data_IF_915498847058
#
_entry.id   IF_915498847058
#
_cell.length_a   1.000
_cell.length_b   1.000
_cell.length_c   1.000
_cell.angle_alpha   90.00
_cell.angle_beta   90.00
_cell.angle_gamma   90.00
#
_symmetry.space_group_name_H-M   'P 1'
#
loop_
_entity.id
_entity.type
_entity.pdbx_description
1 polymer ?
#
# COMPACT_ATOMS: atom_id res chain seq x y z
N UNK A 1 -37.93 11.33 4.93
CA UNK A 1 -39.45 11.21 5.43
C UNK A 1 -39.68 12.80 5.08
N UNK A 2 -40.95 13.04 4.22
CA UNK A 2 -41.37 14.08 3.87
C UNK A 2 -41.64 15.28 5.27
N UNK A 3 -41.22 16.29 5.27
CA UNK A 3 -42.03 17.11 6.16
C UNK A 3 -43.74 17.23 6.50
N UNK A 4 -43.90 16.72 8.11
CA UNK A 4 -45.46 16.34 8.15
C UNK A 4 -46.20 18.15 7.80
N UNK A 5 -45.41 18.88 7.64
CA UNK A 5 -46.07 20.41 7.44
C UNK A 5 -45.97 21.06 6.02
N UNK A 6 -45.16 20.68 5.47
CA UNK A 6 -44.34 20.81 4.49
C UNK A 6 -43.49 19.45 3.39
N UNK A 7 -45.42 18.65 2.56
CA UNK A 7 -44.96 17.80 1.89
C UNK A 7 -43.49 17.76 0.89
N UNK A 8 -43.69 19.04 0.41
CA UNK A 8 -42.69 19.46 -0.86
C UNK A 8 -41.07 19.56 -0.32
N UNK A 9 -40.54 19.28 1.01
CA UNK A 9 -39.30 18.67 1.79
C UNK A 9 -39.08 18.02 2.51
N UNK A 10 -37.72 17.46 1.59
CA UNK A 10 -37.41 16.03 2.19
C UNK A 10 -36.60 16.28 3.43
N UNK A 11 -37.44 15.53 4.83
CA UNK A 11 -36.73 15.68 6.17
C UNK A 11 -35.72 13.96 5.65
N UNK A 12 -34.46 14.58 5.99
CA UNK A 12 -32.84 13.67 5.94
C UNK A 12 -32.63 13.72 7.34
N UNK A 13 -32.60 12.66 7.86
CA UNK A 13 -32.20 12.33 9.56
C UNK A 13 -30.72 11.61 9.21
N UNK A 14 -29.96 12.63 9.50
CA UNK A 14 -28.66 12.09 9.57
C UNK A 14 -28.82 11.63 11.31
N UNK A 15 -28.26 10.62 11.64
CA UNK A 15 -27.87 9.70 12.87
C UNK A 15 -26.49 9.71 12.99
N UNK A 16 -25.75 10.75 13.91
CA UNK A 16 -24.58 10.67 14.49
C UNK A 16 -24.50 9.92 15.43
N UNK A 17 -23.01 8.75 15.85
CA UNK A 17 -22.82 8.07 16.40
C UNK A 17 -21.56 8.32 17.36
N UNK A 18 -21.32 8.98 18.17
CA UNK A 18 -20.07 9.60 18.99
C UNK A 18 -19.84 8.60 19.92
N UNK A 19 -18.45 8.53 19.48
CA UNK A 19 -17.19 7.19 20.78
C UNK A 19 -16.22 8.49 21.14
N UNK A 20 -16.57 8.15 22.54
CA UNK A 20 -15.34 8.66 23.02
C UNK A 20 -14.39 7.79 23.03
N UNK A 21 -12.57 7.74 22.98
CA UNK A 21 -11.65 7.10 22.79
C UNK A 21 -10.78 7.60 24.18
N UNK A 22 -10.33 6.71 24.52
CA UNK A 22 -8.72 6.54 25.64
C UNK A 22 -7.92 7.34 25.08
N UNK A 23 -7.06 7.53 25.49
CA UNK A 23 -5.80 8.73 25.20
C UNK A 23 -4.84 7.49 24.31
N UNK A 24 -4.63 6.58 25.37
CA UNK A 24 -3.93 5.40 24.28
C UNK A 24 -4.64 4.50 23.48
N UNK A 25 -5.78 4.60 23.52
CA UNK A 25 -6.24 3.74 22.33
C UNK A 25 -6.42 4.75 20.96
N UNK A 26 -6.41 5.90 20.81
CA UNK A 26 -6.43 6.45 20.26
C UNK A 26 -4.81 7.12 19.47
N UNK A 27 -3.99 6.82 20.38
CA UNK A 27 -2.39 6.53 19.95
C UNK A 27 -2.40 5.29 19.25
N UNK A 28 -2.79 4.25 19.49
CA UNK A 28 -2.42 2.92 18.84
C UNK A 28 -3.35 2.99 17.38
N UNK A 29 -4.85 3.73 17.41
CA UNK A 29 -5.17 3.71 15.78
C UNK A 29 -4.37 4.88 14.71
N UNK A 30 -4.31 6.00 15.53
CA UNK A 30 -3.12 6.44 14.77
C UNK A 30 -1.75 6.06 14.46
N UNK A 31 -1.02 5.27 15.30
CA UNK A 31 -0.27 4.80 14.90
C UNK A 31 -0.63 3.61 13.93
N UNK A 32 -2.00 2.96 14.11
CA UNK A 32 -1.79 2.10 12.20
C UNK A 32 -1.91 2.98 11.33
N UNK A 33 -2.16 4.15 11.37
CA UNK A 33 -2.65 5.41 10.17
C UNK A 33 -1.04 5.60 9.82
N UNK A 34 -0.03 5.54 10.56
CA UNK A 34 1.34 5.84 9.93
C UNK A 34 2.19 4.64 9.52
N UNK A 35 2.06 3.30 9.95
CA UNK A 35 1.87 1.66 9.81
C UNK A 35 1.30 1.84 8.60
N UNK A 36 0.29 2.24 8.15
CA UNK A 36 -0.60 1.92 6.72
C UNK A 36 -0.16 2.65 5.87
N UNK A 37 1.00 3.82 6.21
CA UNK A 37 0.93 4.83 5.62
C UNK A 37 -0.14 5.90 5.31
N UNK A 38 -1.19 6.06 6.06
CA UNK A 38 -1.91 6.87 5.42
C UNK A 38 -2.16 8.33 6.05
N UNK A 39 -1.48 8.70 6.85
CA UNK A 39 -0.56 9.58 7.73
C UNK A 39 0.97 10.01 7.11
N UNK A 40 1.62 11.10 7.14
CA UNK A 40 2.82 11.23 7.67
C UNK A 40 2.73 12.78 8.10
N UNK A 41 4.03 12.32 8.42
CA UNK A 41 4.68 13.80 9.38
C UNK A 41 5.01 15.15 8.62
N UNK A 42 4.35 15.94 8.86
CA UNK A 42 4.77 17.18 8.00
C UNK A 42 6.38 17.72 7.84
N UNK A 43 7.48 17.57 8.87
CA UNK A 43 8.25 18.02 8.80
C UNK A 43 9.37 17.24 8.04
N UNK A 44 9.15 16.44 7.15
CA UNK A 44 9.73 15.83 6.18
C UNK A 44 10.14 14.61 6.86
N UNK A 45 10.18 13.95 7.82
CA UNK A 45 10.75 12.92 8.93
C UNK A 45 9.92 11.97 8.97
N UNK A 46 10.15 10.66 8.10
CA UNK A 46 9.60 9.54 8.27
C UNK A 46 9.40 8.64 9.79
N UNK A 47 8.33 9.36 10.51
CA UNK A 47 8.12 8.75 12.17
C UNK A 47 7.71 7.25 11.50
N UNK A 48 8.43 6.57 12.01
CA UNK A 48 7.68 4.86 12.57
C UNK A 48 7.05 5.41 13.88
N UNK A 49 7.14 5.67 14.78
CA UNK A 49 6.26 5.43 16.15
C UNK A 49 5.71 6.76 15.90
N UNK A 50 4.13 7.20 15.67
CA UNK A 50 3.50 7.90 15.81
C UNK A 50 3.72 8.58 17.17
N UNK A 51 4.04 10.13 17.58
CA UNK A 51 4.51 10.88 18.97
C UNK A 51 3.04 11.27 19.57
N UNK A 52 3.26 10.94 21.14
CA UNK A 52 2.18 12.04 21.75
C UNK A 52 1.79 13.09 21.62
N UNK A 53 2.94 14.00 21.36
CA UNK A 53 2.72 15.45 21.18
C UNK A 53 4.21 16.13 20.51
N UNK A 54 3.79 17.38 19.87
CA UNK A 54 4.84 17.97 19.50
C UNK A 54 5.17 17.58 17.54
N UNK A 55 4.14 16.95 17.18
CA UNK A 55 3.97 16.76 15.63
C UNK A 55 3.13 17.15 14.98
N UNK A 56 2.77 17.23 13.65
CA UNK A 56 1.91 17.81 12.97
C UNK A 56 1.66 16.51 11.68
N UNK A 57 0.63 15.66 11.64
CA UNK A 57 0.60 15.21 10.22
C UNK A 57 -0.09 15.45 9.38
N UNK A 58 -0.05 15.18 8.23
CA UNK A 58 -1.30 15.28 6.92
C UNK A 58 -1.54 13.94 6.28
N UNK A 59 -2.40 13.96 5.40
CA UNK A 59 -2.86 12.71 5.21
C UNK A 59 -1.87 12.72 3.74
N UNK A 60 -1.26 11.55 3.19
CA UNK A 60 -0.99 11.00 2.15
C UNK A 60 -1.73 10.94 1.48
N UNK A 61 -1.59 10.77 -0.24
CA UNK A 61 -2.14 10.66 -1.44
C UNK A 61 -2.87 9.48 -1.36
N UNK A 62 -2.55 8.22 -0.30
CA UNK A 62 -3.33 6.77 0.07
C UNK A 62 -4.15 7.47 1.07
N UNK A 63 -4.15 7.95 1.78
CA UNK A 63 -4.81 8.24 2.79
C UNK A 63 -6.44 8.98 2.51
N UNK A 64 -6.19 10.04 1.43
CA UNK A 64 -6.95 10.65 0.68
C UNK A 64 -7.92 10.07 -0.34
N UNK A 65 -7.47 8.94 -0.94
CA UNK A 65 -8.07 8.26 -1.64
C UNK A 65 -9.19 7.04 -0.97
N UNK A 66 -8.09 6.86 0.15
CA UNK A 66 -9.14 5.68 1.46
C UNK A 66 -10.28 6.42 2.17
N UNK A 67 -9.81 7.80 2.47
CA UNK A 67 -10.90 8.76 2.68
C UNK A 67 -11.96 9.33 1.73
N UNK A 68 -12.09 9.34 0.69
CA UNK A 68 -12.71 9.26 -0.55
C UNK A 68 -13.82 7.95 -0.63
N UNK A 69 -13.05 6.93 -0.92
CA UNK A 69 -14.02 5.58 -0.76
C UNK A 69 -14.78 5.13 0.66
N UNK A 70 -14.33 5.93 1.66
CA UNK A 70 -14.95 5.68 3.16
C UNK A 70 -16.11 6.93 3.07
N UNK A 71 -15.85 8.19 2.44
CA UNK A 71 -17.08 8.71 2.11
C UNK A 71 -18.60 8.50 1.29
N UNK A 72 -17.43 7.81 -0.04
CA UNK A 72 -18.52 7.80 -1.04
C UNK A 72 -19.29 6.46 -0.37
N UNK A 73 -19.10 5.58 0.11
CA UNK A 73 -19.52 4.58 0.58
C UNK A 73 -20.65 4.54 1.96
N UNK A 74 -20.65 5.55 2.76
CA UNK A 74 -20.80 6.42 3.48
C UNK A 74 -22.12 7.58 3.39
N UNK A 75 -22.12 8.03 2.63
CA UNK A 75 -22.77 8.98 1.95
C UNK A 75 -22.26 10.48 2.71
N UNK A 76 -20.82 10.26 2.73
CA UNK A 76 -20.52 11.76 3.78
C UNK A 76 -20.24 13.19 2.94
N UNK A 77 -20.69 13.92 3.15
CA UNK A 77 -20.77 14.73 1.85
C UNK A 77 -20.62 16.58 2.48
N UNK A 78 -19.60 16.51 3.90
CA UNK A 78 -19.06 17.67 4.32
C UNK A 78 -18.32 18.70 3.61
N UNK A 79 -18.66 19.88 3.67
CA UNK A 79 -17.46 20.80 3.07
C UNK A 79 -16.19 20.44 3.19
N UNK A 80 -15.82 20.15 4.36
CA UNK A 80 -13.72 20.11 4.79
C UNK A 80 -13.86 19.19 3.87
N UNK A 81 -14.36 18.32 4.38
CA UNK A 81 -14.15 16.57 4.03
C UNK A 81 -13.86 17.16 2.00
N UNK A 82 -14.75 17.58 1.52
CA UNK A 82 -14.79 17.49 -0.33
C UNK A 82 -13.80 18.49 -0.49
N UNK A 83 -13.34 19.58 0.28
CA UNK A 83 -12.10 20.30 0.38
C UNK A 83 -10.92 19.27 0.00
N UNK A 84 -10.26 18.34 0.83
CA UNK A 84 -9.40 17.59 1.00
C UNK A 84 -9.74 16.69 -0.22
N UNK A 85 -11.08 15.95 -0.57
CA UNK A 85 -11.19 15.16 -1.55
C UNK A 85 -10.77 15.65 -2.54
N UNK A 86 -11.15 16.98 -3.11
CA UNK A 86 -11.12 17.63 -4.53
C UNK A 86 -9.26 18.70 -4.26
N UNK A 87 -8.34 18.19 -3.11
CA UNK A 87 -7.46 19.13 -3.67
C UNK A 87 -6.50 18.31 -4.54
N UNK A 88 -5.46 19.23 -4.84
CA UNK A 88 -4.35 18.34 -6.22
C UNK A 88 -3.87 17.25 -5.26
N UNK A 89 -3.81 16.98 -3.99
CA UNK A 89 -3.11 15.99 -2.99
C UNK A 89 -3.89 14.76 -3.43
N UNK A 90 -4.63 14.33 -3.98
CA UNK A 90 -5.42 13.45 -4.20
C UNK A 90 -5.05 12.81 -5.88
N UNK A 91 -4.12 11.88 -5.85
CA UNK A 91 -3.81 11.83 -6.91
C UNK A 91 -3.38 10.34 -6.85
N UNK A 92 -3.52 9.58 -5.88
CA UNK A 92 -3.39 8.28 -5.71
C UNK A 92 -4.39 7.45 -6.83
N UNK A 93 -3.96 6.19 -7.84
CA UNK A 93 -5.18 5.21 -8.45
C UNK A 93 -4.44 4.12 -7.28
N UNK A 94 -5.10 3.39 -6.15
CA UNK A 94 -5.14 2.52 -5.61
C UNK A 94 -5.42 1.18 -6.42
N UNK A 95 -4.43 0.38 -6.35
CA UNK A 95 -5.11 -1.33 -6.00
C UNK A 95 -5.82 -1.55 -5.38
N UNK A 96 -7.58 -1.09 -5.74
CA UNK A 96 -8.46 -2.01 -4.82
C UNK A 96 -8.71 -3.79 -4.74
N UNK A 97 -7.81 -4.07 -3.38
CA UNK A 97 -7.94 -5.48 -2.49
C UNK A 97 -9.02 -6.02 -2.53
N UNK A 98 -9.51 -7.16 -2.81
CA UNK A 98 -10.87 -7.63 -2.40
C UNK A 98 -10.72 -8.39 -1.36
N UNK A 99 -11.24 -7.88 -0.35
CA UNK A 99 -11.31 -8.90 1.02
C UNK A 99 -12.54 -9.64 1.39
N UNK A 100 -12.57 -10.31 2.20
CA UNK A 100 -13.43 -11.04 2.51
C UNK A 100 -14.88 -10.95 3.56
N UNK A 101 -15.87 -10.07 3.51
CA UNK A 101 -17.17 -9.37 4.05
C UNK A 101 -16.88 -9.73 5.56
N UNK A 102 -16.32 -11.13 5.81
CA UNK A 102 -16.96 -11.71 7.39
C UNK A 102 -15.61 -11.73 8.03
N UNK A 103 -14.30 -11.81 7.95
CA UNK A 103 -13.47 -12.05 7.89
C UNK A 103 -11.94 -11.24 7.62
N UNK A 104 -12.62 -10.30 6.78
CA UNK A 104 -11.39 -9.21 6.39
C UNK A 104 -10.31 -9.85 5.72
N UNK A 105 -10.35 -10.78 5.24
CA UNK A 105 -8.97 -11.54 4.99
C UNK A 105 -9.12 -11.11 3.40
N UNK A 106 -7.62 -10.89 3.15
CA UNK A 106 -7.75 -10.84 1.32
C UNK A 106 -8.39 -11.95 0.52
N UNK A 107 -8.61 -11.74 -0.57
CA UNK A 107 -8.84 -13.09 -1.49
C UNK A 107 -7.28 -13.58 -2.42
N UNK A 108 -7.31 -14.78 -2.08
CA UNK A 108 -6.55 -15.59 -3.14
C UNK A 108 -6.36 -16.14 -3.54
N UNK A 109 -7.49 -16.10 -4.68
CA UNK A 109 -7.48 -16.64 -5.85
C UNK A 109 -6.89 -16.67 -7.15
N UNK A 110 -6.22 -17.41 -7.98
CA UNK A 110 -5.17 -17.00 -8.74
C UNK A 110 -5.72 -15.92 -10.25
N UNK A 111 -6.61 -15.34 -10.29
CA UNK A 111 -6.90 -14.40 -10.82
C UNK A 111 -6.91 -12.76 -10.43
N UNK A 112 -7.01 -13.25 -8.92
CA UNK A 112 -7.45 -11.45 -8.58
C UNK A 112 -5.17 -11.23 -8.38
N UNK A 113 -5.43 -12.48 -7.85
CA UNK A 113 -3.33 -11.89 -7.50
C UNK A 113 -2.82 -12.06 -9.32
N UNK A 114 -3.51 -12.32 -10.39
CA UNK A 114 -2.27 -11.76 -11.66
C UNK A 114 -3.03 -10.67 -12.49
N UNK A 115 -4.37 -10.44 -12.09
CA UNK A 115 -4.81 -9.03 -11.70
C UNK A 115 -3.55 -7.96 -10.63
N UNK A 116 -3.14 -7.95 -9.54
CA UNK A 116 -2.68 -7.38 -8.57
C UNK A 116 -1.22 -7.35 -9.22
N UNK A 117 -0.66 -8.19 -9.57
CA UNK A 117 0.70 -8.57 -10.57
C UNK A 117 1.05 -7.55 -11.48
N UNK A 118 -0.21 -7.78 -12.57
CA UNK A 118 0.06 -6.72 -13.67
C UNK A 118 0.11 -5.39 -13.55
N UNK A 119 -0.84 -4.87 -12.35
CA UNK A 119 -0.34 -3.24 -11.60
C UNK A 119 1.00 -3.26 -10.83
N UNK A 120 1.61 -4.54 -10.53
CA UNK A 120 2.65 -4.19 -9.35
C UNK A 120 3.91 -4.31 -10.59
N UNK A 121 3.97 -5.36 -11.61
CA UNK A 121 5.26 -5.05 -13.14
C UNK A 121 4.93 -3.78 -13.54
N UNK A 122 3.26 -3.44 -13.71
CA UNK A 122 3.21 -1.94 -14.54
C UNK A 122 2.58 -2.17 -15.89
N UNK A 123 1.64 -1.36 -16.44
CA UNK A 123 0.20 -1.48 -17.04
C UNK A 123 1.36 -1.52 -18.05
N UNK A 124 2.03 -0.23 -18.78
CA UNK A 124 2.96 0.33 -19.92
C UNK A 124 4.11 -0.64 -19.93
N UNK A 125 4.65 -1.55 -18.73
CA UNK A 125 5.44 -2.38 -18.78
C UNK A 125 6.47 -1.84 -17.57
N UNK A 126 7.10 -2.74 -17.43
CA UNK A 126 8.36 -2.65 -16.04
C UNK A 126 8.71 -1.18 -15.90
N UNK A 127 8.98 -0.55 -14.62
CA UNK A 127 9.55 1.01 -14.15
C UNK A 127 10.91 0.59 -13.94
N UNK A 128 11.55 0.49 -14.88
CA UNK A 128 13.25 0.52 -14.85
C UNK A 128 14.10 1.67 -13.87
N UNK A 129 14.54 1.28 -13.00
CA UNK A 129 15.62 2.18 -12.64
C UNK A 129 16.64 2.65 -13.44
N UNK A 130 17.20 4.34 -12.79
CA UNK A 130 18.22 4.63 -14.19
C UNK A 130 20.04 3.89 -13.63
N UNK A 131 19.70 3.80 -12.08
CA UNK A 131 20.87 2.96 -11.22
C UNK A 131 20.24 2.03 -10.00
N UNK A 132 21.27 1.01 -10.00
CA UNK A 132 21.13 -0.28 -9.32
C UNK A 132 22.17 -0.14 -7.95
N UNK A 133 22.09 1.38 -7.30
CA UNK A 133 23.20 1.80 -6.51
C UNK A 133 21.98 1.37 -4.88
N UNK A 134 22.70 0.62 -3.88
CA UNK A 134 21.97 0.32 -2.65
C UNK A 134 22.10 1.49 -1.87
N UNK A 135 22.34 2.87 -2.24
CA UNK A 135 22.44 4.14 -1.36
C UNK A 135 21.26 4.72 -2.54
N UNK A 136 20.71 4.56 -3.40
CA UNK A 136 19.86 5.55 -3.86
C UNK A 136 18.44 5.46 -2.94
N UNK A 137 17.88 6.08 -1.94
CA UNK A 137 16.55 6.49 -1.16
C UNK A 137 15.87 6.07 -1.84
N UNK A 138 15.12 5.11 -1.99
CA UNK A 138 14.10 4.50 -2.40
C UNK A 138 12.64 5.68 -2.29
N UNK A 139 13.33 6.62 -2.70
CA UNK A 139 11.97 7.37 -2.24
C UNK A 139 10.23 7.53 -2.16
N UNK A 140 9.99 7.86 -0.67
CA UNK A 140 8.45 7.25 -0.72
C UNK A 140 7.72 8.24 -1.69
N UNK A 141 8.31 8.95 -2.32
CA UNK A 141 7.96 10.30 -3.17
C UNK A 141 7.46 9.62 -4.66
N UNK A 142 8.34 8.04 -4.86
CA UNK A 142 8.42 7.60 -6.57
C UNK A 142 6.25 7.04 -6.74
N UNK A 143 6.20 6.94 -5.49
CA UNK A 143 4.75 6.09 -5.57
C UNK A 143 3.59 6.94 -5.55
N UNK A 144 3.83 7.79 -5.30
CA UNK A 144 2.74 9.24 -5.12
C UNK A 144 1.05 9.14 -5.88
N UNK A 145 1.38 8.86 -7.10
CA UNK A 145 0.25 8.83 -8.37
C UNK A 145 -0.42 7.19 -7.95
N UNK A 146 0.61 6.37 -7.88
CA UNK A 146 0.29 4.44 -7.84
C UNK A 146 0.26 4.40 -9.45
N UNK A 147 0.47 4.94 -10.05
CA UNK A 147 0.06 4.73 -11.56
C UNK A 147 1.46 3.63 -12.23
N UNK A 148 2.68 3.99 -11.62
CA UNK A 148 3.92 2.97 -11.65
C UNK A 148 4.10 1.69 -10.77
N UNK A 149 4.56 0.89 -11.74
CA UNK A 149 5.03 -0.90 -11.23
C UNK A 149 6.14 -0.50 -10.36
N UNK A 150 6.41 -1.22 -9.46
CA UNK A 150 7.26 -1.80 -8.38
C UNK A 150 8.45 -1.37 -9.21
N UNK A 151 9.40 -0.41 -8.74
CA UNK A 151 10.61 -0.30 -9.59
C UNK A 151 11.91 -1.30 -9.65
N UNK A 152 11.90 -1.68 -10.88
CA UNK A 152 12.97 -2.97 -11.50
C UNK A 152 14.16 -2.22 -11.60
N UNK A 153 15.43 -3.16 -11.57
CA UNK A 153 16.91 -3.24 -12.33
C UNK A 153 17.00 -4.12 -13.86
N UNK A 154 16.77 -2.97 -14.82
CA UNK A 154 17.08 -3.95 -15.94
C UNK A 154 17.65 -4.80 -16.40
N UNK A 155 18.89 -4.85 -15.68
CA UNK A 155 20.30 -5.77 -15.68
C UNK A 155 20.95 -5.48 -14.35
N UNK A 156 20.92 -7.15 -13.76
CA UNK A 156 21.71 -7.15 -12.00
C UNK A 156 22.77 -8.11 -12.37
N UNK A 157 24.17 -8.13 -12.56
CA UNK A 157 24.95 -8.96 -12.22
C UNK A 157 25.23 -9.78 -10.39
N UNK A 158 25.26 -10.47 -9.99
CA UNK A 158 24.96 -11.01 -8.69
C UNK A 158 26.74 -11.69 -8.59
N UNK A 159 27.01 -12.24 -7.76
CA UNK A 159 28.20 -12.97 -7.22
C UNK A 159 28.39 -13.79 -7.95
N UNK A 160 27.50 -15.00 -7.96
CA UNK A 160 27.33 -16.17 -9.45
C UNK A 160 27.90 -15.65 -10.89
N UNK A 161 28.24 -14.01 -10.99
CA UNK A 161 28.94 -14.33 -12.16
C UNK A 161 27.69 -13.82 -13.29
N UNK A 162 26.56 -14.37 -12.87
CA UNK A 162 25.27 -14.47 -14.29
C UNK A 162 24.68 -12.47 -14.06
N UNK A 163 23.95 -12.19 -15.03
CA UNK A 163 23.12 -11.31 -15.20
C UNK A 163 21.81 -11.65 -15.01
N UNK A 164 21.04 -11.06 -14.18
CA UNK A 164 19.54 -11.21 -14.41
C UNK A 164 18.92 -10.25 -14.80
N UNK A 165 18.00 -10.28 -15.37
CA UNK A 165 16.41 -9.25 -15.99
C UNK A 165 15.66 -8.93 -15.18
N UNK A 166 15.70 -7.83 -15.22
CA UNK A 166 13.78 -7.39 -14.40
C UNK A 166 13.98 -7.86 -12.77
N UNK A 167 14.77 -7.06 -12.30
CA UNK A 167 14.94 -7.71 -10.92
C UNK A 167 14.69 -6.39 -10.14
N UNK A 168 14.19 -6.80 -8.40
CA UNK A 168 13.84 -6.21 -7.87
C UNK A 168 14.03 -6.90 -5.99
N UNK A 169 14.41 -6.18 -5.06
CA UNK A 169 14.20 -6.45 -3.83
C UNK A 169 13.00 -6.77 -3.11
N UNK A 170 13.02 -7.67 -2.35
CA UNK A 170 11.91 -8.22 -1.10
C UNK A 170 11.31 -7.04 -0.71
N UNK A 171 12.25 -6.05 -0.14
CA UNK A 171 11.67 -4.71 0.56
C UNK A 171 10.58 -3.74 -0.44
N UNK A 172 11.74 -3.50 -2.14
CA UNK A 172 10.51 -2.63 -3.01
C UNK A 172 9.15 -3.49 -3.02
N UNK A 173 9.33 -4.80 -3.23
CA UNK A 173 8.02 -5.37 -3.92
C UNK A 173 6.77 -4.96 -2.37
N UNK A 174 7.15 -5.19 -1.28
CA UNK A 174 6.52 -4.64 0.16
C UNK A 174 6.03 -3.44 -0.18
N UNK A 175 7.13 -2.43 -0.34
CA UNK A 175 7.07 -0.76 -0.25
C UNK A 175 5.92 -0.41 -1.36
N UNK A 176 6.15 -1.35 -2.71
CA UNK A 176 4.72 -0.96 -3.66
C UNK A 176 3.54 -1.17 -3.24
N UNK A 177 3.34 -2.44 -2.73
CA UNK A 177 2.24 -3.04 -2.34
C UNK A 177 1.63 -2.21 -1.31
N UNK A 178 2.47 -1.82 -0.78
CA UNK A 178 2.16 -0.62 0.72
C UNK A 178 1.74 0.71 0.20
N UNK A 179 2.00 1.47 -0.58
CA UNK A 179 1.86 2.01 -1.07
C UNK A 179 0.57 2.08 -2.03
N UNK A 180 0.57 1.41 -3.33
CA UNK A 180 -0.20 1.22 -4.21
C UNK A 180 -1.09 0.77 -4.05
N UNK A 181 -1.80 -0.06 -3.33
CA UNK A 181 -2.60 -1.12 -2.69
C UNK A 181 -3.36 -0.60 -1.69
N UNK A 182 -4.78 -0.96 -1.42
CA UNK A 182 -5.56 -1.01 0.22
C UNK A 182 -5.00 -1.68 0.92
N UNK A 183 -3.93 -2.42 1.00
CA UNK A 183 -3.32 -3.14 2.14
C UNK A 183 -2.96 -2.41 3.57
N UNK A 184 -2.76 -2.36 4.51
CA UNK A 184 -3.47 -1.87 6.10
C UNK A 184 -2.13 -2.63 6.42
N UNK A 185 -1.11 -3.67 6.76
CA UNK A 185 -0.27 -4.12 7.41
C UNK A 185 0.91 -4.97 6.49
N UNK A 186 2.14 -4.89 7.29
CA UNK A 186 3.31 -5.55 6.09
C UNK A 186 2.62 -7.16 5.78
N UNK A 187 2.39 -7.82 6.65
CA UNK A 187 1.93 -9.18 6.89
C UNK A 187 1.33 -9.41 5.33
N UNK A 188 0.51 -8.59 4.98
CA UNK A 188 -0.42 -9.12 3.82
C UNK A 188 0.00 -8.77 2.62
N UNK A 189 1.02 -7.79 2.72
CA UNK A 189 2.02 -7.71 1.42
C UNK A 189 3.09 -8.97 1.49
N UNK A 190 3.54 -9.32 2.39
CA UNK A 190 4.68 -10.13 2.13
C UNK A 190 3.58 -11.68 1.77
N UNK A 191 2.42 -11.91 1.95
CA UNK A 191 1.72 -13.01 1.96
C UNK A 191 0.86 -12.33 0.51
N UNK A 192 0.86 -11.28 -0.37
CA UNK A 192 0.49 -11.44 -1.54
C UNK A 192 1.87 -11.77 -2.66
N UNK A 193 2.84 -10.94 -1.86
CA UNK A 193 4.41 -11.41 -2.43
C UNK A 193 4.98 -13.50 -2.80
N UNK A 194 4.44 -14.04 -1.75
CA UNK A 194 4.33 -15.06 -1.56
C UNK A 194 3.57 -15.58 -2.17
N UNK A 195 2.27 -15.48 -2.84
CA UNK A 195 1.29 -15.71 -3.94
C UNK A 195 1.67 -15.41 -5.85
N UNK A 196 2.57 -14.22 -5.52
CA UNK A 196 3.36 -13.89 -6.56
C UNK A 196 4.58 -15.08 -7.17
N UNK A 197 5.26 -15.61 -5.94
CA UNK A 197 6.20 -16.96 -6.06
C UNK A 197 5.75 -18.13 -6.23
N UNK A 198 4.35 -18.55 -5.40
CA UNK A 198 3.55 -19.67 -5.54
C UNK A 198 3.04 -19.78 -7.25
N UNK A 199 2.46 -18.57 -7.25
CA UNK A 199 1.84 -18.84 -8.93
C UNK A 199 2.92 -18.42 -9.98
N UNK A 200 4.35 -18.34 -9.42
CA UNK A 200 5.45 -18.61 -10.42
C UNK A 200 5.11 -17.14 -11.51
N UNK A 201 4.86 -15.90 -11.44
CA UNK A 201 4.81 -15.28 -11.55
C UNK A 201 6.36 -14.15 -11.34
N UNK A 202 7.18 -14.54 -10.39
CA UNK A 202 8.23 -13.84 -9.77
C UNK A 202 8.87 -15.19 -9.25
N UNK A 203 10.29 -15.09 -9.44
CA UNK A 203 11.15 -15.84 -8.73
C UNK A 203 12.22 -15.43 -8.06
N UNK A 204 12.73 -16.10 -6.65
CA UNK A 204 13.51 -15.53 -5.79
C UNK A 204 15.08 -16.25 -6.98
N UNK A 205 16.02 -15.05 -6.60
CA UNK A 205 17.00 -15.25 -7.29
C UNK A 205 18.35 -15.40 -6.42
N UNK A 206 17.87 -14.86 -5.05
CA UNK A 206 19.27 -14.77 -3.79
C UNK A 206 18.83 -14.40 -2.76
N UNK A 207 18.62 -15.26 -1.92
CA UNK A 207 18.35 -15.22 -0.52
C UNK A 207 19.10 -13.87 0.45
N UNK A 208 18.10 -13.37 1.43
CA UNK A 208 19.19 -12.70 2.20
C UNK A 208 19.32 -13.85 3.63
N UNK A 209 20.75 -14.68 3.99
CA UNK A 209 21.08 -15.44 4.74
C UNK A 209 21.09 -14.58 5.99
N UNK A 210 20.78 -13.62 6.42
CA UNK A 210 20.95 -12.79 7.57
C UNK A 210 19.21 -13.36 8.27
N UNK A 211 18.46 -13.19 6.88
CA UNK A 211 16.73 -13.52 7.09
C UNK A 211 16.61 -14.74 8.12
N UNK A 212 16.09 -14.72 9.07
CA UNK A 212 15.33 -15.42 10.14
C UNK A 212 14.57 -16.44 9.37
N UNK A 213 14.91 -18.07 8.95
CA UNK A 213 14.62 -19.46 8.36
C UNK A 213 13.70 -19.78 9.54
N UNK A 214 12.42 -19.82 8.95
CA UNK A 214 11.24 -19.72 9.55
C UNK A 214 10.85 -21.06 9.54
N UNK A 215 11.62 -22.36 8.52
CA UNK A 215 11.52 -23.95 8.65
C UNK A 215 10.85 -24.54 8.14
N UNK A 216 10.69 -23.55 7.14
CA UNK A 216 10.17 -23.90 5.41
C UNK A 216 10.88 -23.14 4.28
N UNK A 217 10.65 -24.44 3.29
CA UNK A 217 11.55 -24.21 2.29
C UNK A 217 10.83 -23.03 1.26
N UNK A 218 11.60 -22.08 0.84
CA UNK A 218 11.32 -20.99 0.37
C UNK A 218 10.40 -19.73 0.55
N UNK A 219 10.07 -19.41 1.93
CA UNK A 219 9.48 -18.26 2.04
C UNK A 219 9.88 -16.92 1.36
N UNK A 220 8.47 -15.96 1.55
CA UNK A 220 9.19 -14.88 0.90
C UNK A 220 10.26 -13.60 1.95
N UNK A 221 10.64 -13.59 1.81
CA UNK A 221 11.91 -12.12 2.47
C UNK A 221 12.06 -10.94 2.08
N UNK A 222 11.09 -10.09 3.10
CA UNK A 222 10.81 -8.83 2.51
C UNK A 222 12.18 -7.63 2.81
N UNK A 223 13.28 -8.18 3.05
CA UNK A 223 14.53 -7.66 3.01
C UNK A 223 15.46 -7.02 1.71
N UNK A 224 16.00 -5.85 1.95
CA UNK A 224 16.81 -4.80 0.92
C UNK A 224 17.81 -6.26 0.10
N UNK A 225 18.25 -7.05 0.53
CA UNK A 225 18.99 -8.09 0.29
C UNK A 225 18.77 -9.20 -0.60
N UNK A 226 17.57 -9.71 -0.05
CA UNK A 226 16.92 -10.59 -0.84
C UNK A 226 16.53 -9.74 -2.35
N UNK A 227 16.65 -10.51 -3.47
CA UNK A 227 16.35 -10.16 -4.57
C UNK A 227 15.52 -11.39 -5.71
N UNK A 228 14.33 -10.81 -6.32
CA UNK A 228 13.75 -11.22 -7.26
C UNK A 228 13.63 -10.78 -8.89
N UNK A 229 13.62 -12.02 -9.25
CA UNK A 229 13.40 -11.57 -10.86
C UNK A 229 11.65 -11.98 -11.61
N UNK A 230 11.32 -10.63 -12.25
CA UNK A 230 9.93 -11.24 -13.01
C UNK A 230 10.05 -12.78 -13.84
N UNK A 231 9.41 -13.39 -13.75
CA UNK A 231 9.70 -14.39 -14.76
C UNK A 231 9.35 -14.26 -16.00
N UNK A 232 9.34 -15.35 -17.02
CA UNK A 232 8.74 -15.14 -18.18
C UNK A 232 7.00 -15.02 -18.29
N UNK A 233 6.43 -15.81 -17.41
CA UNK A 233 4.82 -15.94 -17.01
C UNK A 233 4.32 -14.87 -16.43
N UNK A 234 4.85 -13.85 -15.57
CA UNK A 234 4.25 -12.92 -15.25
C UNK A 234 4.43 -11.57 -16.29
#
# INVERSE_FOLDING_TARGET
MPDPKDPSRIVTTTTTTTFSMAKEMAQSVCQRFVDARFIESVDDKALLIFPLKGALFQLTPKGINILQRFCQRNGITAHHVMDVLESPRNTMQLVNLERDAETDKLSHDRATIEVIFRRFAGQDGPNIKSSISTSDSDSLIDYTNGIFGVKVARERKLLDGKIYSNTFTGKASVDWLMNCSTTVERRETCLITELFLKYGLITMIQDDKQFPNVGTNAHFQPSKYAIYGITERG
#
